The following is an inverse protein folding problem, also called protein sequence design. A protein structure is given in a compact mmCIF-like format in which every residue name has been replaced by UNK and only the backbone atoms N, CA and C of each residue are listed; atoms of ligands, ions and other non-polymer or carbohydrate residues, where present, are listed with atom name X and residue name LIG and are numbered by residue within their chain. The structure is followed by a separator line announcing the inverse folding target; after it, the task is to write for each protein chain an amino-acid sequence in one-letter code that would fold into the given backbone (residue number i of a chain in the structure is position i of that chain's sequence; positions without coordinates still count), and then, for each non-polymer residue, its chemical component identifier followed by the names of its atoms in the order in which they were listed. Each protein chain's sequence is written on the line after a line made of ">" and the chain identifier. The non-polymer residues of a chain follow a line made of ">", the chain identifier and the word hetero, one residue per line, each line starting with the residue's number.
data_IF_779492580116
#
_entry.id   IF_779492580116
#
_cell.length_a   1.000
_cell.length_b   1.000
_cell.length_c   1.000
_cell.angle_alpha   90.00
_cell.angle_beta   90.00
_cell.angle_gamma   90.00
#
_symmetry.space_group_name_H-M   'P 1'
#
loop_
_entity.id
_entity.type
_entity.pdbx_description
1 polymer ?
#
# COMPACT_ATOMS: atom_id res chain seq x y z
N UNK A 1 -4.85 -11.73 -10.98
CA UNK A 1 -4.56 -11.68 -9.41
C UNK A 1 -5.50 -10.66 -9.00
N UNK A 2 -6.87 -11.27 -8.54
CA UNK A 2 -7.60 -10.20 -7.69
C UNK A 2 -6.91 -9.13 -6.43
N UNK A 3 -7.27 -8.24 -6.65
CA UNK A 3 -6.97 -6.66 -5.97
C UNK A 3 -8.07 -6.68 -4.85
N UNK A 4 -7.87 -6.63 -3.71
CA UNK A 4 -8.07 -6.61 -2.37
C UNK A 4 -8.48 -5.55 -1.79
N UNK A 5 -8.99 -5.26 -1.29
CA UNK A 5 -9.16 -3.93 -0.16
C UNK A 5 -8.49 -4.13 0.99
N UNK A 6 -7.13 -3.74 1.13
CA UNK A 6 -6.49 -4.12 2.26
C UNK A 6 -6.59 -2.90 3.71
N UNK A 7 -6.11 -3.16 4.73
CA UNK A 7 -6.22 -1.91 6.01
C UNK A 7 -4.86 -2.40 6.10
N UNK A 8 -4.34 -1.26 6.67
CA UNK A 8 -2.90 -1.07 7.81
C UNK A 8 -2.90 0.15 8.57
N UNK A 9 -1.78 0.27 9.34
CA UNK A 9 -1.28 1.20 10.11
C UNK A 9 -0.50 2.14 9.80
N UNK A 10 -0.14 3.23 9.84
CA UNK A 10 0.43 4.41 9.75
C UNK A 10 1.22 4.15 11.11
N UNK A 11 2.94 5.11 11.09
CA UNK A 11 3.41 5.15 11.82
C UNK A 11 3.07 6.03 13.45
N UNK A 12 1.94 6.68 13.15
CA UNK A 12 0.94 7.79 13.98
C UNK A 12 -0.33 6.79 14.71
N UNK A 13 -0.39 5.79 14.36
CA UNK A 13 -1.30 4.95 14.44
C UNK A 13 -3.07 4.88 13.86
N UNK A 14 -2.38 5.65 12.58
CA UNK A 14 -3.79 6.09 11.65
C UNK A 14 -4.11 4.85 10.98
N UNK A 15 -5.18 4.40 11.20
CA UNK A 15 -6.19 3.48 9.49
C UNK A 15 -5.73 3.98 8.31
N UNK A 16 -5.45 3.11 7.76
CA UNK A 16 -5.22 3.33 6.01
C UNK A 16 -6.08 2.55 5.13
N UNK A 17 -6.52 2.91 4.38
CA UNK A 17 -7.71 1.87 3.51
C UNK A 17 -6.93 1.56 2.09
N UNK A 18 -6.52 0.62 1.39
CA UNK A 18 -5.70 0.86 0.27
C UNK A 18 -6.00 -0.66 -1.03
N UNK A 19 -6.26 -0.49 -1.97
CA UNK A 19 -6.48 -1.72 -2.85
C UNK A 19 -4.81 -2.20 -2.82
N UNK A 20 -4.78 -3.44 -2.94
CA UNK A 20 -3.22 -4.19 -2.92
C UNK A 20 -3.72 -5.83 -2.98
N UNK A 21 -2.47 -6.73 -3.11
CA UNK A 21 -2.65 -7.88 -3.06
C UNK A 21 -1.94 -9.10 -1.61
N UNK A 22 -2.49 -9.72 -1.58
CA UNK A 22 -2.48 -10.48 -0.45
C UNK A 22 -0.95 -10.93 0.08
N UNK A 23 -0.07 -10.82 -0.88
CA UNK A 23 1.38 -10.88 -0.44
C UNK A 23 1.74 -9.39 0.87
N UNK A 24 1.24 -8.53 0.67
CA UNK A 24 1.31 -7.34 1.27
C UNK A 24 0.88 -7.05 2.88
N UNK A 25 0.33 -8.72 3.05
CA UNK A 25 0.05 -8.29 3.99
C UNK A 25 1.05 -8.39 5.44
N UNK A 26 1.40 -7.96 6.74
CA UNK A 26 2.37 -8.16 7.49
C UNK A 26 3.63 -7.16 7.01
N UNK A 27 3.62 -6.50 5.88
CA UNK A 27 4.63 -5.64 5.31
C UNK A 27 4.77 -4.12 5.56
N UNK A 28 5.88 -3.33 5.32
CA UNK A 28 6.32 -1.97 5.70
C UNK A 28 6.07 -1.73 4.16
N UNK A 29 5.09 -0.99 4.37
CA UNK A 29 4.35 -0.57 2.78
C UNK A 29 4.68 1.17 2.55
N UNK A 30 5.24 1.87 1.69
CA UNK A 30 5.19 3.46 1.27
C UNK A 30 3.84 3.35 0.55
N UNK A 31 2.63 4.11 1.54
CA UNK A 31 1.47 4.67 0.69
C UNK A 31 1.32 5.81 0.62
N UNK A 32 0.62 6.43 -0.83
CA UNK A 32 0.54 7.88 -0.74
C UNK A 32 -1.08 7.94 -0.02
N UNK A 33 -1.26 9.22 0.48
CA UNK A 33 -2.92 9.54 0.84
C UNK A 33 -2.99 10.67 -0.18
N UNK A 34 -4.35 10.12 -0.16
CA UNK A 34 -4.90 11.37 -1.39
C UNK A 34 -6.13 11.45 -0.76
N UNK A 35 -6.78 10.70 0.14
CA UNK A 35 -8.30 11.39 1.26
C UNK A 35 -7.93 11.24 2.44
N UNK A 36 -8.64 12.08 3.60
CA UNK A 36 -8.42 11.45 5.25
C UNK A 36 -10.02 12.10 5.49
N UNK A 37 -9.77 10.99 6.11
CA UNK A 37 -11.75 11.22 6.37
C UNK A 37 -11.36 11.34 8.21
N UNK A 38 -12.29 11.33 8.77
CA UNK A 38 -12.39 11.91 10.53
C UNK A 38 -11.77 10.76 11.12
N UNK A 39 -11.44 9.04 11.09
CA UNK A 39 -11.21 8.14 11.26
C UNK A 39 -9.98 6.99 10.53
N UNK A 40 -9.84 7.88 9.21
CA UNK A 40 -9.56 6.68 7.99
C UNK A 40 -8.96 7.64 7.08
N UNK A 41 -7.51 7.36 6.34
CA UNK A 41 -6.65 7.82 5.48
C UNK A 41 -6.98 6.64 4.42
N UNK A 42 -7.08 7.41 3.04
CA UNK A 42 -7.19 6.36 1.43
C UNK A 42 -6.35 6.66 1.32
N UNK A 43 -5.52 5.81 0.42
CA UNK A 43 -4.26 5.56 -0.36
C UNK A 43 -4.16 4.70 -1.43
N UNK A 44 -3.26 4.98 -1.81
CA UNK A 44 -2.40 3.63 -2.92
C UNK A 44 -0.93 3.46 -2.57
N UNK A 45 -1.06 2.06 -2.58
CA UNK A 45 0.86 1.58 -2.72
C UNK A 45 1.88 2.32 -3.99
N UNK A 46 2.39 2.54 -3.42
CA UNK A 46 3.67 3.47 -4.27
C UNK A 46 4.25 2.21 -4.99
N UNK A 47 4.32 2.17 -6.17
CA UNK A 47 5.19 1.28 -6.93
C UNK A 47 6.01 1.81 -7.68
N UNK A 48 6.68 1.01 -8.04
CA UNK A 48 8.21 1.64 -8.73
C UNK A 48 8.35 0.36 -9.65
N UNK A 49 8.51 0.88 -10.87
CA UNK A 49 8.76 0.37 -12.37
C UNK A 49 10.00 -0.10 -11.97
N UNK A 50 10.52 -1.20 -11.92
CA UNK A 50 11.76 -2.19 -12.36
C UNK A 50 11.94 -2.75 -13.81
N UNK A 51 12.14 -2.26 -14.53
CA UNK A 51 13.03 -2.77 -15.47
C UNK A 51 13.76 -4.13 -15.88
N UNK A 52 13.63 -4.65 -17.20
CA UNK A 52 14.53 -6.28 -17.59
C UNK A 52 15.75 -5.95 -16.65
N UNK A 53 16.58 -5.46 -16.26
CA UNK A 53 17.99 -5.87 -15.66
C UNK A 53 17.96 -6.11 -14.20
N UNK A 54 16.78 -5.78 -14.01
CA UNK A 54 16.44 -6.34 -12.51
C UNK A 54 16.49 -8.40 -12.00
N UNK A 55 15.81 -8.83 -13.70
CA UNK A 55 15.77 -9.84 -13.77
C UNK A 55 17.41 -10.90 -13.86
N UNK A 56 18.10 -10.59 -13.34
CA UNK A 56 19.89 -10.72 -13.69
C UNK A 56 20.54 -10.96 -12.91
N UNK A 57 19.46 -10.70 -11.48
CA UNK A 57 20.47 -11.43 -10.09
C UNK A 57 19.91 -12.38 -9.71
#
# INVERSE_FOLDING_TARGET
>A
PDVLQLVGRTHCDRIVVFDGNPRQIGRLLDVAIYDATAFTLLGSVVTAHVGPEVYRL
#
